data_IF_352128537318
#
_entry.id   IF_352128537318
#
_cell.length_a   1.000
_cell.length_b   1.000
_cell.length_c   1.000
_cell.angle_alpha   90.00
_cell.angle_beta   90.00
_cell.angle_gamma   90.00
#
_symmetry.space_group_name_H-M   'P 1'
#
loop_
_entity.id
_entity.type
_entity.pdbx_description
1 polymer ?
#
# COMPACT_ATOMS: atom_id res chain seq x y z
N UNK A 1 -45.67 -40.85 -38.50
CA UNK A 1 -44.43 -40.10 -38.15
C UNK A 1 -44.12 -38.48 -38.73
N UNK A 2 -44.27 -38.05 -37.89
CA UNK A 2 -43.42 -36.92 -37.78
C UNK A 2 -44.46 -35.84 -36.42
N UNK A 3 -43.79 -35.95 -35.09
CA UNK A 3 -43.58 -35.06 -34.19
C UNK A 3 -43.77 -33.30 -34.51
N UNK A 4 -44.03 -32.64 -34.06
CA UNK A 4 -44.23 -31.13 -34.28
C UNK A 4 -43.64 -30.99 -32.52
N UNK A 5 -42.27 -31.29 -32.48
CA UNK A 5 -41.81 -30.74 -30.80
C UNK A 5 -41.03 -29.17 -31.29
N UNK A 6 -41.57 -28.17 -30.41
CA UNK A 6 -41.12 -26.72 -30.30
C UNK A 6 -39.62 -27.17 -29.98
N UNK A 7 -38.61 -26.60 -30.67
CA UNK A 7 -37.21 -26.36 -30.19
C UNK A 7 -36.92 -25.29 -29.50
N UNK A 8 -37.39 -25.43 -28.26
CA UNK A 8 -37.30 -24.54 -26.83
C UNK A 8 -35.94 -24.65 -26.09
N UNK A 9 -35.41 -23.69 -26.29
CA UNK A 9 -34.42 -22.85 -25.54
C UNK A 9 -32.94 -23.21 -25.36
N UNK A 10 -31.79 -22.65 -25.59
CA UNK A 10 -30.55 -22.90 -25.13
C UNK A 10 -29.58 -21.62 -25.97
N UNK A 11 -30.23 -20.40 -24.82
CA UNK A 11 -29.07 -19.42 -24.98
C UNK A 11 -28.47 -19.67 -23.84
N UNK A 12 -27.36 -20.19 -23.96
CA UNK A 12 -26.11 -20.25 -22.89
C UNK A 12 -25.74 -18.97 -22.80
N UNK A 13 -26.19 -18.20 -21.57
CA UNK A 13 -25.28 -17.05 -21.28
C UNK A 13 -23.98 -17.36 -20.12
N UNK A 14 -22.90 -17.55 -21.43
CA UNK A 14 -21.77 -16.98 -20.43
C UNK A 14 -21.23 -15.87 -19.70
N UNK A 15 -22.08 -15.69 -18.47
CA UNK A 15 -21.83 -14.53 -17.59
C UNK A 15 -20.59 -15.33 -16.75
N UNK A 16 -18.84 -15.06 -17.33
CA UNK A 16 -17.94 -15.34 -16.32
C UNK A 16 -18.45 -15.00 -14.93
N UNK A 17 -18.47 -15.69 -13.88
CA UNK A 17 -18.38 -15.08 -12.38
C UNK A 17 -17.24 -14.92 -11.97
N UNK A 18 -16.42 -13.85 -11.90
CA UNK A 18 -14.81 -13.61 -11.31
C UNK A 18 -15.61 -13.48 -9.96
N UNK A 19 -14.86 -14.68 -9.60
CA UNK A 19 -14.98 -14.98 -8.07
C UNK A 19 -13.59 -13.88 -7.95
N UNK A 20 -13.29 -12.79 -6.72
CA UNK A 20 -12.58 -12.05 -6.38
C UNK A 20 -12.53 -13.36 -5.16
N UNK A 21 -11.63 -14.33 -5.81
CA UNK A 21 -10.61 -14.90 -4.60
C UNK A 21 -9.74 -13.41 -4.24
N UNK A 22 -9.87 -13.75 -2.81
CA UNK A 22 -8.91 -12.78 -1.89
C UNK A 22 -7.60 -13.51 -2.04
N UNK A 23 -6.66 -13.16 -3.29
CA UNK A 23 -5.65 -13.76 -3.60
C UNK A 23 -4.85 -13.25 -2.15
N UNK A 24 -4.18 -13.55 -0.96
CA UNK A 24 -3.37 -13.77 -0.17
C UNK A 24 -2.01 -14.10 -0.99
N UNK A 25 -1.56 -12.87 -2.08
CA UNK A 25 -0.33 -13.47 -2.89
C UNK A 25 0.78 -13.16 -2.45
N UNK A 26 1.66 -14.54 -2.02
CA UNK A 26 2.74 -14.20 -1.90
C UNK A 26 3.52 -13.43 -3.08
N UNK A 27 4.36 -12.48 -2.78
CA UNK A 27 5.27 -11.72 -3.50
C UNK A 27 4.89 -11.28 -5.14
N UNK A 28 4.47 -9.94 -5.00
CA UNK A 28 4.97 -9.00 -5.98
C UNK A 28 5.51 -7.86 -4.95
N UNK A 29 6.47 -7.24 -4.67
CA UNK A 29 6.72 -6.09 -4.11
C UNK A 29 6.75 -4.87 -5.10
N UNK A 30 5.43 -4.23 -5.16
CA UNK A 30 5.06 -2.95 -5.10
C UNK A 30 5.24 -2.34 -3.81
N UNK A 31 6.29 -2.29 -3.52
CA UNK A 31 6.79 -1.16 -2.87
C UNK A 31 5.80 0.06 -2.75
N UNK A 32 5.05 0.48 -2.15
CA UNK A 32 4.38 2.15 -2.28
C UNK A 32 5.39 2.81 -2.06
N UNK A 33 6.02 3.34 -3.21
CA UNK A 33 7.04 4.03 -4.04
C UNK A 33 7.55 5.43 -3.01
N UNK A 34 6.56 5.77 -2.10
CA UNK A 34 6.66 6.87 -1.61
C UNK A 34 5.27 6.63 -0.23
N UNK A 35 5.58 8.01 0.65
CA UNK A 35 4.52 7.76 1.64
C UNK A 35 3.51 8.72 1.30
N UNK A 36 2.33 7.85 1.31
CA UNK A 36 0.61 8.52 1.71
C UNK A 36 0.02 9.10 2.58
N UNK A 37 0.76 8.40 3.41
CA UNK A 37 0.00 8.95 5.29
C UNK A 37 1.33 8.81 5.73
N UNK A 38 1.28 9.95 7.19
CA UNK A 38 2.23 10.08 8.05
C UNK A 38 1.80 9.87 9.39
N UNK A 39 2.33 9.24 10.50
CA UNK A 39 2.24 9.16 11.62
C UNK A 39 2.63 10.10 12.21
N UNK A 40 2.16 10.78 13.67
CA UNK A 40 2.88 11.74 14.29
C UNK A 40 3.77 11.78 15.76
N UNK A 41 3.54 9.99 16.30
CA UNK A 41 3.99 9.47 16.94
C UNK A 41 4.83 8.08 16.66
N UNK A 42 6.26 7.47 17.20
CA UNK A 42 6.54 6.44 17.12
C UNK A 42 6.80 5.55 18.22
N UNK A 43 6.54 4.90 17.80
CA UNK A 43 7.05 3.42 19.08
C UNK A 43 8.59 3.40 19.49
N UNK A 44 9.12 3.04 20.57
CA UNK A 44 10.37 3.09 21.11
C UNK A 44 11.50 2.49 20.53
N UNK A 45 11.46 2.57 18.95
CA UNK A 45 12.02 1.70 18.26
C UNK A 45 13.68 2.56 17.57
N UNK A 46 14.91 1.75 17.65
CA UNK A 46 15.90 2.81 17.46
C UNK A 46 15.62 3.42 15.94
N UNK A 47 16.12 4.43 15.99
CA UNK A 47 16.16 4.93 14.53
C UNK A 47 17.51 5.06 14.47
N UNK A 48 18.27 4.48 13.10
CA UNK A 48 19.65 4.42 12.48
C UNK A 48 19.38 5.37 11.42
N UNK A 49 18.66 5.64 10.70
CA UNK A 49 18.95 6.88 9.73
C UNK A 49 17.42 7.42 9.39
N UNK A 50 17.74 8.47 8.20
CA UNK A 50 16.13 9.06 7.52
C UNK A 50 16.55 9.50 6.10
N UNK A 51 15.25 9.45 5.38
CA UNK A 51 15.35 9.67 4.15
C UNK A 51 14.17 11.06 4.42
N UNK A 52 14.43 12.22 3.43
CA UNK A 52 13.31 13.08 3.01
C UNK A 52 12.79 12.94 1.75
N UNK A 53 11.47 13.45 1.82
CA UNK A 53 10.33 12.91 0.87
C UNK A 53 9.77 14.01 0.68
N UNK A 54 9.98 14.66 -0.05
CA UNK A 54 9.21 15.51 -0.82
C UNK A 54 8.07 15.54 -1.41
N UNK A 55 6.28 16.63 -1.01
CA UNK A 55 5.33 16.27 -1.79
C UNK A 55 5.34 15.80 -3.37
N UNK A 56 4.98 15.25 -3.90
CA UNK A 56 4.45 14.79 -4.77
C UNK A 56 3.05 13.85 -5.03
N UNK A 57 2.08 14.36 -5.40
CA UNK A 57 0.59 12.96 -5.67
C UNK A 57 1.32 12.32 -6.00
N UNK A 58 0.39 10.98 -5.81
CA UNK A 58 -0.02 11.07 -4.12
C UNK A 58 0.89 10.76 -3.49
N UNK A 59 2.49 10.67 -3.17
CA UNK A 59 2.82 11.34 -1.97
C UNK A 59 2.66 12.59 -1.30
N UNK A 60 3.02 12.32 0.26
CA UNK A 60 2.50 13.38 1.08
C UNK A 60 4.64 13.85 1.17
N UNK A 61 4.49 15.29 2.38
CA UNK A 61 5.76 15.56 2.62
C UNK A 61 5.75 14.53 4.00
N UNK A 62 7.47 14.15 4.22
CA UNK A 62 7.02 13.10 5.21
C UNK A 62 8.76 12.96 5.17
N UNK A 63 9.20 12.56 6.55
CA UNK A 63 10.37 11.95 6.68
C UNK A 63 10.23 10.76 7.02
N UNK A 64 10.76 9.52 6.42
CA UNK A 64 11.37 8.35 5.98
C UNK A 64 12.32 7.72 7.06
N UNK A 65 12.20 7.62 8.28
CA UNK A 65 12.90 6.97 9.44
C UNK A 65 13.70 5.79 9.29
N UNK A 66 14.60 4.84 9.45
CA UNK A 66 14.82 3.63 8.93
C UNK A 66 15.23 3.21 10.51
N UNK A 67 14.63 2.03 10.56
CA UNK A 67 14.89 1.66 12.25
C UNK A 67 16.02 0.51 12.07
N UNK A 68 16.92 0.19 13.06
CA UNK A 68 17.88 -0.48 13.12
C UNK A 68 16.89 -2.28 12.82
N UNK A 69 15.89 -2.41 13.06
CA UNK A 69 15.23 -3.76 12.38
C UNK A 69 15.20 -3.90 11.20
N UNK A 70 15.69 -2.67 10.30
CA UNK A 70 15.51 -2.28 8.87
C UNK A 70 14.10 -2.16 8.21
N UNK A 71 13.57 -2.00 9.04
CA UNK A 71 11.35 -1.04 8.87
C UNK A 71 12.09 0.49 8.81
N UNK A 72 11.19 1.00 8.05
CA UNK A 72 10.64 2.72 7.37
C UNK A 72 10.07 2.74 8.10
N UNK A 73 9.49 3.72 8.53
CA UNK A 73 8.50 4.13 9.21
C UNK A 73 8.11 6.12 8.75
N UNK A 74 7.03 5.99 7.79
CA UNK A 74 6.68 7.84 7.16
C UNK A 74 6.03 8.74 8.43
N UNK A 75 6.81 9.64 8.78
CA UNK A 75 6.43 10.69 9.63
C UNK A 75 6.65 12.06 9.54
N UNK A 76 5.34 13.18 10.09
CA UNK A 76 4.94 14.24 9.83
C UNK A 76 6.48 15.02 9.98
N UNK A 77 7.09 15.68 8.75
CA UNK A 77 8.35 16.17 8.58
C UNK A 77 8.13 17.68 9.83
N UNK A 78 6.74 18.24 10.03
CA UNK A 78 7.07 19.60 10.59
C UNK A 78 6.58 19.55 12.30
N UNK A 79 6.93 17.90 12.99
CA UNK A 79 6.20 17.63 14.04
C UNK A 79 8.26 17.85 15.12
N UNK A 80 8.02 18.95 16.11
CA UNK A 80 8.72 19.21 16.46
C UNK A 80 9.94 17.79 16.98
N UNK A 81 10.10 16.90 17.61
CA UNK A 81 10.54 15.74 17.67
C UNK A 81 11.32 15.27 16.98
N UNK A 82 10.70 15.29 15.71
CA UNK A 82 11.27 14.61 14.33
C UNK A 82 12.01 15.28 13.79
N UNK A 83 11.93 17.04 14.27
CA UNK A 83 12.77 17.83 13.34
C UNK A 83 13.80 17.74 14.51
N UNK A 84 13.82 17.73 15.87
CA UNK A 84 15.31 17.66 16.89
C UNK A 84 16.05 16.20 16.23
N UNK A 85 15.20 14.95 16.20
CA UNK A 85 15.84 13.92 16.06
C UNK A 85 16.56 13.81 14.14
N UNK A 86 16.39 14.38 13.49
CA UNK A 86 16.85 14.69 12.27
C UNK A 86 17.98 15.51 12.71
N UNK A 87 18.11 16.51 13.55
CA UNK A 87 19.58 17.54 14.28
C UNK A 87 20.21 16.55 14.52
N UNK A 88 20.02 15.46 15.12
CA UNK A 88 20.79 13.83 16.29
C UNK A 88 21.29 13.14 15.44
N UNK A 89 20.78 13.13 14.31
CA UNK A 89 21.66 12.17 12.81
C UNK A 89 22.37 12.85 11.94
N UNK A 90 22.15 13.87 11.73
CA UNK A 90 23.26 15.10 11.17
C UNK A 90 24.63 15.26 11.58
#
# INVERSE_FOLDING_TARGET
>A
MTTCGTLTKSMLLLAVVVALTGQGSAADWKVSACCKKVARNLSTETIVDYMVQNKNPPCVNAIIFKMESGRSFCLKHDEPWVRKKIRQLK
#
